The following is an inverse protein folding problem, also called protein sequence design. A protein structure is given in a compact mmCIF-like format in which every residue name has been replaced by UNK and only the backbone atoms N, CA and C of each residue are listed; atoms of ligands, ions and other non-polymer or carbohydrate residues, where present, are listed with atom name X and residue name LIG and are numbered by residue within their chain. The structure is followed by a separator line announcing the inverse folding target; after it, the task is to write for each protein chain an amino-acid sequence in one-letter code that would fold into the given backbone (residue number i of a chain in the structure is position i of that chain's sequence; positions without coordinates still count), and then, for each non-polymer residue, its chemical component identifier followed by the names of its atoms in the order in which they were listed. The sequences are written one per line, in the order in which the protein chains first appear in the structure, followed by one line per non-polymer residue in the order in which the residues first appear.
data_IF_868067486152
#
_entry.id   IF_868067486152
#
_cell.length_a   1.000
_cell.length_b   1.000
_cell.length_c   1.000
_cell.angle_alpha   90.00
_cell.angle_beta   90.00
_cell.angle_gamma   90.00
#
_symmetry.space_group_name_H-M   'P 1'
#
loop_
_entity.id
_entity.type
_entity.pdbx_description
1 polymer ?
#
# COMPACT_ATOMS: atom_id res chain seq x y z
N UNK A 1 -3.96 4.86 15.85
CA UNK A 1 -4.63 4.54 14.25
C UNK A 1 -3.13 4.36 13.41
N UNK A 2 -2.81 3.39 13.29
CA UNK A 2 -1.55 2.46 12.34
C UNK A 2 -1.92 3.42 10.99
N UNK A 3 -0.52 4.08 10.33
CA UNK A 3 -0.71 4.28 9.24
C UNK A 3 0.28 3.55 8.50
N UNK A 4 -0.18 2.84 7.20
CA UNK A 4 0.84 1.92 5.99
C UNK A 4 1.52 2.77 4.88
N UNK A 5 2.53 2.70 4.69
CA UNK A 5 3.09 3.14 3.28
C UNK A 5 2.25 1.81 2.29
N UNK A 6 2.27 2.69 1.21
CA UNK A 6 2.44 1.38 0.05
C UNK A 6 3.00 2.12 -1.38
N UNK A 7 3.27 1.05 -2.29
CA UNK A 7 4.24 1.05 -3.10
C UNK A 7 3.96 0.30 -4.58
N UNK A 8 3.18 1.05 -5.30
CA UNK A 8 2.22 0.36 -6.59
C UNK A 8 2.26 0.75 -7.50
N UNK A 9 2.11 0.49 -8.73
CA UNK A 9 1.97 0.60 -10.74
C UNK A 9 0.18 0.39 -10.55
N UNK A 10 0.47 0.00 -11.72
CA UNK A 10 -0.54 -1.09 -11.73
C UNK A 10 -1.02 -2.31 -10.85
N UNK A 11 -0.08 -2.67 -10.23
CA UNK A 11 0.51 -3.77 -9.10
C UNK A 11 0.33 -3.30 -8.36
N UNK A 12 0.40 -4.15 -7.19
CA UNK A 12 0.74 -3.51 -5.57
C UNK A 12 2.20 -4.25 -5.54
N UNK A 13 3.12 -3.61 -5.23
CA UNK A 13 4.75 -4.26 -4.86
C UNK A 13 4.89 -4.46 -3.57
N UNK A 14 4.26 -3.56 -2.13
CA UNK A 14 4.44 -3.49 -1.01
C UNK A 14 3.46 -2.96 -0.62
N UNK A 15 2.98 -3.59 1.12
CA UNK A 15 2.07 -2.97 1.88
C UNK A 15 2.80 -2.97 3.06
N UNK A 16 3.53 -2.06 3.66
CA UNK A 16 4.45 -2.00 4.95
C UNK A 16 3.73 -0.87 6.00
N UNK A 17 3.91 -0.90 7.40
CA UNK A 17 3.52 -0.04 7.96
C UNK A 17 4.30 1.21 7.50
N UNK A 18 4.28 2.50 8.10
CA UNK A 18 4.67 3.77 7.66
C UNK A 18 5.85 3.77 8.43
N UNK A 19 6.37 3.56 9.44
CA UNK A 19 7.98 3.28 10.24
C UNK A 19 8.57 2.04 9.55
N UNK A 20 8.13 1.43 9.09
CA UNK A 20 9.17 0.60 7.95
C UNK A 20 9.68 1.04 6.77
N UNK A 21 10.96 0.70 6.27
CA UNK A 21 11.66 1.26 4.88
C UNK A 21 11.23 0.76 3.80
N UNK A 22 9.92 1.19 3.27
CA UNK A 22 9.21 0.70 1.99
C UNK A 22 10.29 0.11 0.80
N UNK A 23 11.21 1.20 0.98
CA UNK A 23 12.42 1.26 -0.32
C UNK A 23 13.42 0.05 -0.08
N UNK A 24 13.53 -0.48 0.79
CA UNK A 24 14.34 -1.79 0.89
C UNK A 24 13.30 -2.80 0.27
N UNK A 25 12.03 -2.65 0.83
CA UNK A 25 10.74 -3.68 0.34
C UNK A 25 11.23 -3.89 -1.27
N UNK A 26 10.89 -2.97 -2.13
CA UNK A 26 10.76 -2.73 -3.18
C UNK A 26 12.33 -3.26 -4.08
N UNK A 27 13.37 -2.63 -3.31
CA UNK A 27 14.53 -3.62 -3.53
C UNK A 27 14.48 -4.87 -3.51
N UNK A 28 13.79 -5.77 -2.61
CA UNK A 28 13.61 -7.74 -2.42
C UNK A 28 12.83 -7.57 -3.37
N UNK A 29 11.60 -7.16 -3.22
CA UNK A 29 10.60 -8.12 -4.12
C UNK A 29 10.95 -7.73 -5.56
N UNK A 30 12.04 -6.45 -6.27
CA UNK A 30 12.76 -6.41 -7.18
C UNK A 30 13.50 -7.46 -7.54
N UNK A 31 13.95 -7.76 -6.63
CA UNK A 31 15.05 -8.94 -6.98
C UNK A 31 14.74 -10.10 -7.19
N UNK A 32 13.79 -10.30 -6.53
CA UNK A 32 12.96 -11.80 -6.41
C UNK A 32 11.93 -11.80 -7.30
N UNK A 33 11.24 -11.16 -8.00
CA UNK A 33 10.36 -10.90 -8.97
C UNK A 33 11.24 -10.71 -10.73
N UNK A 34 11.25 -11.66 -12.01
CA UNK A 34 11.63 -11.52 -12.93
C UNK A 34 10.89 -10.26 -13.81
N UNK A 35 10.58 -9.42 -13.06
CA UNK A 35 9.91 -8.50 -14.06
C UNK A 35 11.58 -6.71 -13.90
N UNK A 36 11.56 -6.63 -15.29
CA UNK A 36 11.84 -5.12 -15.28
C UNK A 36 11.35 -4.08 -14.56
N UNK A 37 11.08 -3.99 -13.43
CA UNK A 37 10.66 -2.92 -12.86
C UNK A 37 11.42 -1.50 -12.36
N UNK A 38 10.68 -0.80 -13.52
CA UNK A 38 11.01 0.19 -14.22
C UNK A 38 11.05 1.62 -12.19
N UNK A 39 11.98 1.99 -11.43
CA UNK A 39 11.53 2.47 -10.67
C UNK A 39 11.59 3.65 -10.64
N UNK A 40 11.37 4.42 -11.69
CA UNK A 40 10.21 5.73 -12.26
C UNK A 40 8.86 5.63 -12.61
N UNK A 41 8.24 4.58 -12.48
CA UNK A 41 7.09 3.93 -12.23
C UNK A 41 6.51 3.98 -11.23
N UNK A 42 7.05 3.71 -10.53
CA UNK A 42 6.68 3.11 -8.96
C UNK A 42 5.67 4.17 -8.14
N UNK A 43 5.19 4.14 -7.68
CA UNK A 43 4.44 5.36 -6.72
C UNK A 43 4.34 5.24 -5.15
N UNK A 44 5.08 5.53 -4.28
CA UNK A 44 5.11 5.63 -3.51
C UNK A 44 4.24 6.63 -2.26
N UNK A 45 3.29 5.85 -1.73
CA UNK A 45 2.43 6.68 -0.32
C UNK A 45 2.17 6.36 -0.03
N UNK A 46 2.71 7.41 1.46
CA UNK A 46 2.49 7.15 3.18
C UNK A 46 1.23 7.66 3.08
N UNK A 47 1.05 7.63 4.95
CA UNK A 47 0.33 8.18 5.75
C UNK A 47 -1.27 7.51 5.28
N UNK A 48 -1.20 6.14 5.12
CA UNK A 48 -2.58 5.57 4.43
C UNK A 48 -2.94 4.62 5.64
N UNK A 49 -4.18 4.65 5.55
CA UNK A 49 -4.80 3.23 6.32
C UNK A 49 -5.87 2.31 6.00
N UNK A 50 -5.73 1.23 6.46
CA UNK A 50 -6.12 0.32 5.92
C UNK A 50 -7.65 -0.11 6.30
N UNK A 51 -8.66 -0.30 5.35
CA UNK A 51 -9.81 -0.79 5.85
C UNK A 51 -10.53 -1.90 4.74
N UNK A 52 -11.69 -2.01 5.04
CA UNK A 52 -12.58 -2.95 4.57
C UNK A 52 -14.24 -2.18 4.25
N UNK A 53 -14.23 -0.86 4.94
CA UNK A 53 -15.43 -0.09 4.12
C UNK A 53 -14.81 1.18 4.88
N UNK A 54 -14.90 2.11 2.68
CA UNK A 54 -14.07 3.66 3.25
C UNK A 54 -15.31 4.49 3.40
N UNK A 55 -15.29 5.56 4.00
CA UNK A 55 -16.33 6.20 3.91
C UNK A 55 -16.22 7.42 3.05
N UNK A 56 -17.14 8.51 2.56
CA UNK A 56 -17.39 9.45 1.96
C UNK A 56 -16.10 10.63 2.29
N UNK A 57 -15.72 10.36 3.02
CA UNK A 57 -14.52 11.14 3.65
C UNK A 57 -13.17 10.80 3.55
N UNK A 58 -12.97 9.45 3.02
CA UNK A 58 -12.00 8.98 2.69
C UNK A 58 -11.64 9.07 1.26
N UNK A 59 -10.39 9.55 0.83
CA UNK A 59 -9.68 9.66 -0.28
C UNK A 59 -9.45 7.76 -0.79
N UNK A 60 -9.85 7.13 -1.77
CA UNK A 60 -9.08 6.08 -1.82
C UNK A 60 -8.06 5.84 -2.74
N UNK A 61 -7.07 5.85 -2.44
CA UNK A 61 -5.96 5.41 -2.87
C UNK A 61 -5.46 4.73 -3.48
N UNK A 62 -5.82 2.93 -2.78
CA UNK A 62 -5.90 1.62 -3.42
C UNK A 62 -7.50 1.30 -3.35
N UNK A 63 -7.38 0.53 -4.01
CA UNK A 63 -8.57 -0.96 -4.12
C UNK A 63 -8.02 -2.17 -4.26
N UNK A 64 -7.98 -2.80 -3.68
CA UNK A 64 -7.73 -4.62 -4.06
C UNK A 64 -8.93 -5.13 -4.92
N UNK A 65 -7.95 -5.72 -6.06
CA UNK A 65 -8.75 -6.24 -7.40
C UNK A 65 -8.93 -7.68 -6.87
N UNK A 66 -9.24 -8.74 -8.05
CA UNK A 66 -9.23 -9.73 -8.25
C UNK A 66 -7.69 -10.27 -7.93
N UNK A 67 -6.84 -10.00 -7.87
CA UNK A 67 -5.68 -10.53 -7.57
C UNK A 67 -5.39 -10.50 -5.77
N UNK A 68 -5.83 -9.59 -5.29
CA UNK A 68 -5.57 -10.04 -3.83
C UNK A 68 -6.01 -8.63 -3.04
N UNK A 69 -6.16 -8.98 -1.12
CA UNK A 69 -6.63 -8.27 -0.82
C UNK A 69 -5.34 -7.69 0.19
N UNK A 70 -5.13 -6.50 0.42
CA UNK A 70 -3.88 -5.46 1.26
C UNK A 70 -3.98 -6.29 2.23
N UNK A 71 -2.56 -6.65 2.76
CA UNK A 71 -1.93 -7.19 4.10
C UNK A 71 -1.64 -6.35 4.76
N UNK A 72 -1.97 -6.67 6.01
CA UNK A 72 -1.03 -6.15 7.01
C UNK A 72 0.17 -6.39 7.91
N UNK A 73 0.86 -6.20 9.05
CA UNK A 73 1.48 -6.45 9.55
C UNK A 73 1.18 -7.84 10.78
N UNK A 74 -0.28 -8.13 10.78
CA UNK A 74 -0.51 -8.99 11.48
C UNK A 74 -1.32 -10.38 10.49
N UNK A 75 -1.03 -10.10 9.61
CA UNK A 75 -1.74 -10.99 8.57
C UNK A 75 -3.40 -10.82 8.17
N UNK A 76 -3.79 -9.47 8.47
CA UNK A 76 -4.86 -9.46 8.43
C UNK A 76 -5.56 -8.78 7.00
N UNK A 77 -6.53 -8.90 6.28
CA UNK A 77 -6.65 -8.81 4.97
C UNK A 77 -7.51 -7.62 5.44
N UNK A 78 -7.40 -6.24 4.31
CA UNK A 78 -8.21 -4.93 3.79
C UNK A 78 -8.50 -4.92 2.13
N UNK A 79 -9.45 -4.66 2.16
CA UNK A 79 -9.84 -4.61 0.59
C UNK A 79 -9.46 -3.08 0.05
N UNK A 80 -9.31 -1.89 1.27
CA UNK A 80 -8.44 -0.55 0.36
C UNK A 80 -7.54 0.18 1.01
N UNK A 81 -6.81 0.81 0.84
CA UNK A 81 -5.91 1.63 1.53
C UNK A 81 -6.37 3.18 1.19
N UNK A 82 -6.75 4.11 2.06
CA UNK A 82 -7.48 5.38 2.20
C UNK A 82 -6.40 6.11 2.16
N UNK A 83 -6.46 7.40 2.25
CA UNK A 83 -5.77 9.05 2.90
C UNK A 83 -7.22 9.21 3.65
N UNK A 84 -6.89 9.77 5.06
CA UNK A 84 -8.08 9.62 5.88
C UNK A 84 -7.74 11.30 6.37
N UNK A 85 -8.27 12.70 6.06
CA UNK A 85 -7.65 13.99 6.60
C UNK A 85 -8.33 13.66 7.95
N UNK A 86 -7.02 13.53 8.83
CA UNK A 86 -7.31 13.64 10.64
C UNK A 86 -7.87 15.13 10.90
N UNK A 87 -8.97 15.08 10.53
CA UNK A 87 -8.86 16.74 11.39
C UNK A 87 -8.07 17.14 12.44
N UNK A 88 -7.26 17.72 12.15
CA UNK A 88 -6.64 18.45 13.45
C UNK A 88 -6.80 19.31 14.20
#
# INVERSE_FOLDING_TARGET
MRTYALAFTDVLFACVPDDHDIDRVIEEEGCVGCAEIDPGEVQVVRGLVLTGRPTEADEVVWCAGPDGELIDERGQPFAYAVRRRLAR
#
